data_IF_328933242459
#
_entry.id   IF_328933242459
#
_cell.length_a   1.000
_cell.length_b   1.000
_cell.length_c   1.000
_cell.angle_alpha   90.00
_cell.angle_beta   90.00
_cell.angle_gamma   90.00
#
_symmetry.space_group_name_H-M   'P 1'
#
loop_
_entity.id
_entity.type
_entity.pdbx_description
1 polymer ?
#
# COMPACT_ATOMS: atom_id res chain seq x y z
N UNK A 1 4.97 -8.69 -14.56
CA UNK A 1 4.72 -8.16 -13.27
C UNK A 1 5.36 -8.29 -12.03
N UNK A 2 5.90 -8.05 -11.28
CA UNK A 2 6.21 -8.91 -10.01
C UNK A 2 5.28 -8.26 -8.78
N UNK A 3 4.82 -9.17 -7.81
CA UNK A 3 3.80 -8.83 -7.19
C UNK A 3 4.32 -8.59 -5.76
N UNK A 4 5.46 -7.37 -6.20
CA UNK A 4 6.33 -6.55 -4.97
C UNK A 4 6.19 -4.97 -5.54
N UNK A 5 6.80 -4.51 -4.44
CA UNK A 5 7.08 -4.61 -2.70
C UNK A 5 5.73 -4.48 -1.77
N UNK A 6 5.51 -5.35 -0.69
CA UNK A 6 4.41 -5.63 -0.01
C UNK A 6 5.33 -4.33 1.35
N UNK A 7 4.32 -3.34 1.71
CA UNK A 7 5.32 -2.31 1.77
C UNK A 7 3.98 -1.69 3.18
N UNK A 8 3.17 -2.61 3.54
CA UNK A 8 2.60 -2.07 5.06
C UNK A 8 3.44 -2.12 5.93
N UNK A 9 2.75 -1.50 6.67
CA UNK A 9 3.08 -0.55 8.22
C UNK A 9 3.58 -2.08 8.94
N UNK A 10 4.89 -2.44 9.57
CA UNK A 10 4.53 -3.15 10.48
C UNK A 10 4.32 -2.59 11.72
N UNK A 11 2.81 -3.14 12.41
CA UNK A 11 2.29 -2.34 13.43
C UNK A 11 2.31 -2.79 14.20
N UNK A 12 2.91 -4.34 14.43
CA UNK A 12 2.72 -5.16 15.68
C UNK A 12 3.29 -6.27 15.44
N UNK A 13 4.95 -6.77 15.91
CA UNK A 13 5.54 -7.77 15.60
C UNK A 13 5.15 -9.03 15.69
N UNK A 14 3.46 -9.51 15.76
CA UNK A 14 2.44 -10.20 15.96
C UNK A 14 1.72 -10.70 13.98
N UNK A 15 2.48 -9.85 13.73
CA UNK A 15 1.67 -9.81 12.08
C UNK A 15 2.33 -11.11 11.05
N UNK A 16 1.67 -12.35 10.86
CA UNK A 16 2.11 -12.93 10.31
C UNK A 16 2.95 -12.55 9.25
N UNK A 17 2.90 -11.90 8.62
CA UNK A 17 3.54 -11.18 6.92
C UNK A 17 4.35 -10.04 7.38
N UNK A 18 4.59 -9.87 8.41
CA UNK A 18 6.04 -8.96 9.00
C UNK A 18 6.97 -9.01 8.27
N UNK A 19 7.33 -10.68 8.22
CA UNK A 19 8.73 -10.92 7.28
C UNK A 19 9.24 -10.44 5.57
N UNK A 20 7.93 -9.75 5.25
CA UNK A 20 7.53 -9.26 3.65
C UNK A 20 7.56 -8.09 3.73
N UNK A 21 6.78 -7.44 4.92
CA UNK A 21 7.14 -6.17 4.71
C UNK A 21 8.57 -5.34 5.37
N UNK A 22 8.70 -4.21 5.26
CA UNK A 22 9.61 -3.72 5.42
C UNK A 22 10.56 -2.95 6.76
N UNK A 23 8.88 -2.44 7.21
CA UNK A 23 9.53 -1.49 8.45
C UNK A 23 8.10 -1.21 9.24
N UNK A 24 8.34 -0.63 10.52
CA UNK A 24 7.03 -0.08 11.38
C UNK A 24 7.35 1.33 11.10
N UNK A 25 8.59 2.55 10.24
CA UNK A 25 8.91 3.46 10.20
C UNK A 25 8.11 3.93 8.92
N UNK A 26 7.37 4.98 8.90
CA UNK A 26 6.80 5.31 7.04
C UNK A 26 7.83 6.18 6.66
N UNK A 27 9.07 6.69 7.22
CA UNK A 27 9.76 7.64 6.28
C UNK A 27 10.78 6.70 5.74
N UNK A 28 11.40 5.26 6.74
CA UNK A 28 12.19 4.58 6.21
C UNK A 28 11.32 3.05 5.49
N UNK A 29 10.12 3.26 5.68
CA UNK A 29 9.58 2.48 4.38
C UNK A 29 9.51 2.95 3.07
N UNK A 30 9.49 4.37 3.00
CA UNK A 30 9.44 4.47 1.55
C UNK A 30 10.70 5.03 1.08
N UNK A 31 12.02 5.30 2.24
CA UNK A 31 13.70 4.88 1.71
C UNK A 31 13.53 3.30 1.09
N UNK A 32 12.98 2.70 0.96
CA UNK A 32 13.21 1.24 0.93
C UNK A 32 12.30 1.07 -0.66
N UNK A 33 11.11 1.65 -0.36
CA UNK A 33 10.33 1.42 -1.01
C UNK A 33 10.12 2.16 -2.56
N UNK A 34 11.23 3.12 -2.79
CA UNK A 34 10.98 3.97 -3.76
C UNK A 34 12.28 3.51 -4.81
N UNK A 35 13.42 3.26 -4.40
CA UNK A 35 14.37 2.16 -5.12
C UNK A 35 13.95 1.08 -5.76
N UNK A 36 13.58 0.19 -4.79
CA UNK A 36 13.01 -0.98 -5.45
C UNK A 36 11.69 -1.03 -6.59
N UNK A 37 10.78 -0.19 -6.53
CA UNK A 37 10.22 0.34 -7.85
C UNK A 37 10.62 0.63 -8.64
N UNK A 38 11.71 1.56 -9.12
CA UNK A 38 12.67 2.20 -10.06
C UNK A 38 13.27 1.35 -10.48
N UNK A 39 14.08 0.48 -9.14
CA UNK A 39 15.11 -0.82 -9.78
C UNK A 39 14.42 -2.34 -10.48
N UNK A 40 13.09 -2.19 -9.95
CA UNK A 40 12.25 -3.37 -10.69
C UNK A 40 11.85 -2.78 -12.63
N UNK A 41 11.29 -1.59 -12.45
CA UNK A 41 10.68 -0.87 -13.31
C UNK A 41 11.99 -0.73 -14.75
N UNK A 42 13.26 -0.10 -14.00
CA UNK A 42 14.10 0.16 -15.52
C UNK A 42 14.37 -1.41 -15.87
N UNK A 43 14.23 -2.88 -15.00
CA UNK A 43 15.17 -3.96 -16.13
C UNK A 43 13.44 -4.43 -16.54
N UNK A 44 12.16 -3.59 -16.88
CA UNK A 44 11.25 -3.86 -17.86
C UNK A 44 10.45 -4.95 -16.98
N UNK A 45 10.41 -4.79 -16.06
CA UNK A 45 9.20 -5.38 -14.93
C UNK A 45 8.80 -4.73 -14.18
N UNK A 46 7.36 -5.06 -14.50
CA UNK A 46 6.01 -4.38 -13.91
C UNK A 46 5.87 -4.54 -11.97
N UNK A 47 6.53 -3.05 -11.17
CA UNK A 47 6.59 -2.94 -9.72
C UNK A 47 5.19 -3.35 -9.18
N UNK A 48 4.46 -4.07 -8.48
CA UNK A 48 3.34 -4.52 -8.25
C UNK A 48 3.21 -4.28 -6.63
N UNK A 49 3.15 -2.43 -6.26
CA UNK A 49 2.95 -2.44 -4.71
C UNK A 49 1.78 -2.75 -4.25
N UNK A 50 2.36 -3.52 -2.91
CA UNK A 50 0.70 -4.48 -1.88
C UNK A 50 1.29 -3.62 -0.87
N UNK A 51 -0.17 -4.34 0.05
CA UNK A 51 -1.44 -4.17 -0.29
C UNK A 51 -1.96 -3.00 0.09
N UNK A 52 -2.78 -1.91 -0.79
CA UNK A 52 -3.02 -1.02 -0.77
C UNK A 52 -4.58 -1.00 0.03
N UNK A 53 -4.80 -0.49 1.55
CA UNK A 53 -3.71 -0.20 2.22
C UNK A 53 -4.03 -0.88 3.72
N UNK A 54 -3.35 -0.35 4.66
CA UNK A 54 -3.74 -0.92 6.49
C UNK A 54 -4.09 -2.45 6.04
N UNK A 55 -3.26 -3.46 5.25
CA UNK A 55 -3.40 -5.00 5.81
C UNK A 55 -2.05 -5.05 6.49
N UNK A 56 -2.71 -4.79 7.87
CA UNK A 56 -1.31 -5.42 9.17
C UNK A 56 -1.34 -6.33 9.78
N UNK A 57 -2.67 -7.23 9.61
CA UNK A 57 -3.23 -8.30 10.32
C UNK A 57 -3.31 -9.38 9.40
N UNK A 58 -3.17 -10.56 9.66
CA UNK A 58 -4.03 -11.53 8.89
C UNK A 58 -4.80 -12.51 9.73
N UNK A 59 -5.21 -12.52 10.98
CA UNK A 59 -6.30 -12.66 11.49
C UNK A 59 -7.86 -12.61 11.30
N UNK A 60 -8.70 -12.92 10.11
CA UNK A 60 -9.78 -12.40 9.53
C UNK A 60 -9.44 -11.18 8.48
N UNK A 61 -8.27 -11.42 7.73
CA UNK A 61 -8.04 -10.28 6.45
C UNK A 61 -9.09 -10.38 5.73
N UNK A 62 -10.31 -11.30 5.51
CA UNK A 62 -11.32 -10.79 4.36
C UNK A 62 -12.18 -9.85 5.18
N UNK A 63 -12.32 -9.73 6.18
CA UNK A 63 -13.21 -9.40 6.84
C UNK A 63 -13.29 -8.26 7.68
N UNK A 64 -11.73 -8.03 7.97
CA UNK A 64 -12.16 -7.19 9.37
C UNK A 64 -11.96 -5.61 8.94
N UNK A 65 -12.48 -4.64 9.73
CA UNK A 65 -12.58 -3.04 8.94
C UNK A 65 -11.57 -2.60 10.28
N UNK A 66 -10.93 -1.45 9.38
CA UNK A 66 -10.17 -0.88 10.20
C UNK A 66 -10.86 0.65 10.09
N UNK A 67 -10.58 0.99 11.59
CA UNK A 67 -11.16 2.29 12.13
C UNK A 67 -9.80 3.16 12.13
N UNK A 68 -9.49 3.92 11.80
CA UNK A 68 -8.32 4.95 11.82
C UNK A 68 -9.21 6.65 11.33
N UNK A 69 -7.81 7.77 12.47
CA UNK A 69 -8.44 9.02 12.02
C UNK A 69 -7.32 9.25 10.64
N UNK A 70 -7.95 10.37 10.09
CA UNK A 70 -7.08 10.65 9.21
C UNK A 70 -5.48 11.13 9.27
N UNK A 71 -5.40 11.58 10.09
CA UNK A 71 -4.10 11.97 10.55
C UNK A 71 -3.35 10.37 10.64
N UNK A 72 -3.28 9.58 11.52
CA UNK A 72 -2.81 8.50 11.06
C UNK A 72 -2.84 7.57 10.16
N UNK A 73 -3.77 7.72 9.16
CA UNK A 73 -3.75 6.98 7.60
C UNK A 73 -2.41 8.14 7.28
N UNK A 74 -2.84 8.96 6.43
CA UNK A 74 -2.30 9.73 6.51
C UNK A 74 -0.42 10.03 6.79
N UNK A 75 -0.30 9.89 7.78
CA UNK A 75 1.13 9.73 8.59
C UNK A 75 1.86 9.10 8.52
N UNK A 76 1.38 7.78 8.87
CA UNK A 76 1.67 6.25 9.12
C UNK A 76 1.80 5.51 8.06
N UNK A 77 0.12 5.30 7.63
CA UNK A 77 -0.12 3.47 6.45
C UNK A 77 0.51 4.10 5.09
N UNK A 78 -0.47 5.67 4.85
CA UNK A 78 0.26 6.38 3.56
C UNK A 78 1.47 6.51 2.50
N UNK A 79 2.56 7.30 3.32
CA UNK A 79 3.32 7.66 3.19
C UNK A 79 4.41 6.77 1.81
N UNK A 80 4.54 5.51 2.51
CA UNK A 80 5.15 4.62 1.20
C UNK A 80 4.60 4.84 0.15
N UNK A 81 3.10 4.52 0.30
CA UNK A 81 2.26 4.56 -1.26
C UNK A 81 2.00 5.59 -2.52
N UNK A 82 2.13 6.57 -1.33
CA UNK A 82 2.22 8.10 -1.92
C UNK A 82 3.81 8.35 -2.30
N UNK A 83 4.73 8.05 -1.99
CA UNK A 83 5.99 7.87 -2.69
C UNK A 83 6.37 7.12 -3.71
N UNK A 84 5.23 6.00 -3.79
CA UNK A 84 5.54 4.77 -4.77
C UNK A 84 4.98 5.57 -5.97
N UNK A 85 3.72 5.78 -6.15
CA UNK A 85 3.05 6.70 -6.84
C UNK A 85 3.78 7.94 -7.55
N UNK A 86 4.33 9.12 -6.27
CA UNK A 86 4.57 10.81 -6.88
C UNK A 86 6.10 10.41 -7.22
N UNK A 87 6.76 9.92 -6.46
CA UNK A 87 8.27 9.36 -6.74
C UNK A 87 8.81 8.83 -7.51
N UNK A 88 8.44 7.08 -7.31
CA UNK A 88 8.80 6.26 -8.01
C UNK A 88 7.82 5.81 -9.34
N UNK A 89 6.81 6.26 -9.80
CA UNK A 89 5.79 6.31 -10.43
C UNK A 89 5.47 4.75 -10.79
N UNK A 90 5.24 4.44 -9.86
CA UNK A 90 5.08 2.84 -10.05
C UNK A 90 3.84 2.40 -10.81
N UNK A 91 3.58 1.25 -11.56
CA UNK A 91 2.60 1.61 -12.82
C UNK A 91 1.52 0.50 -12.19
N UNK A 92 1.69 -0.47 -10.85
CA UNK A 92 0.74 -0.83 -10.72
C UNK A 92 0.21 -1.20 -8.83
N UNK A 93 -0.77 -1.27 -8.76
CA UNK A 93 -1.14 -1.25 -7.07
C UNK A 93 -2.18 -2.36 -7.32
N UNK A 94 -1.72 -3.41 -5.58
CA UNK A 94 -2.87 -4.06 -5.50
C UNK A 94 -3.71 -3.56 -4.31
N UNK A 95 -5.05 -3.64 -4.39
CA UNK A 95 -5.82 -3.40 -3.13
C UNK A 95 -5.98 -4.47 -2.47
N UNK A 96 -6.03 -4.42 -0.92
CA UNK A 96 -6.20 -5.48 -0.16
C UNK A 96 -7.49 -5.63 0.17
N UNK A 97 -7.43 -7.09 0.63
CA UNK A 97 -8.44 -7.89 1.41
C UNK A 97 -9.17 -6.92 2.09
N UNK A 98 -8.66 -6.67 3.37
CA UNK A 98 -9.74 -5.63 4.34
C UNK A 98 -10.35 -4.70 4.00
N UNK A 99 -11.54 -4.26 4.93
CA UNK A 99 -12.18 -3.19 4.78
C UNK A 99 -11.35 -1.97 5.59
N UNK A 100 -11.76 -0.86 4.80
CA UNK A 100 -11.76 0.46 5.56
C UNK A 100 -12.75 1.58 5.39
N UNK A 101 -12.94 1.87 6.96
CA UNK A 101 -14.43 2.73 7.42
C UNK A 101 -15.76 2.22 7.16
N UNK A 102 -16.01 0.69 6.87
CA UNK A 102 -16.85 0.17 6.10
C UNK A 102 -16.60 -0.94 4.82
N UNK A 103 -15.76 -0.25 3.83
CA UNK A 103 -15.92 -0.70 2.84
C UNK A 103 -14.45 -1.22 2.35
N UNK A 104 -14.87 -2.35 1.38
CA UNK A 104 -13.44 -3.24 1.41
C UNK A 104 -12.68 -2.34 0.07
N UNK A 105 -11.48 -2.65 0.41
CA UNK A 105 -10.18 -1.56 0.30
C UNK A 105 -10.65 -1.62 -1.83
N UNK A 106 -10.94 -2.56 -2.31
CA UNK A 106 -10.82 -3.02 -4.03
C UNK A 106 -12.17 -2.13 -4.52
N UNK A 107 -13.02 -1.70 -3.46
CA UNK A 107 -14.62 -1.20 -3.84
C UNK A 107 -14.32 0.48 -3.28
N UNK A 108 -13.35 0.92 -2.47
CA UNK A 108 -13.63 2.24 -1.42
C UNK A 108 -13.31 3.38 -2.09
N UNK A 109 -14.46 4.22 -2.29
CA UNK A 109 -14.29 5.23 -3.64
C UNK A 109 -13.20 6.51 -2.93
N UNK A 110 -13.02 6.54 -1.45
CA UNK A 110 -12.02 7.71 -0.77
C UNK A 110 -10.64 7.17 -1.19
N UNK A 111 -10.45 5.94 -0.93
CA UNK A 111 -9.14 5.02 -1.04
C UNK A 111 -7.94 4.91 -2.61
N UNK A 112 -9.51 4.61 -3.29
CA UNK A 112 -9.29 4.19 -5.21
C UNK A 112 -9.37 5.60 -5.70
N UNK A 113 -10.03 6.69 -5.23
CA UNK A 113 -10.25 7.77 -6.35
C UNK A 113 -9.87 9.06 -5.77
N UNK A 114 -10.35 9.08 -4.58
CA UNK A 114 -10.31 10.38 -3.96
C UNK A 114 -8.39 10.52 -3.65
N UNK A 115 -7.95 9.52 -2.88
CA UNK A 115 -6.45 9.70 -2.10
C UNK A 115 -5.90 9.49 -3.62
N UNK A 116 -6.08 7.85 -4.23
CA UNK A 116 -5.10 7.38 -5.23
C UNK A 116 -4.69 8.39 -6.01
N UNK A 117 -5.87 8.47 -7.00
CA UNK A 117 -5.87 9.26 -8.41
C UNK A 117 -6.30 10.50 -8.47
N UNK A 118 -6.98 11.24 -7.51
CA UNK A 118 -7.26 12.72 -7.37
C UNK A 118 -6.14 13.10 -6.96
N UNK A 119 -5.89 13.22 -5.16
CA UNK A 119 -4.77 13.53 -4.80
C UNK A 119 -3.06 13.76 -5.02
N UNK A 120 -2.90 11.89 -5.41
CA UNK A 120 -1.51 11.64 -5.70
C UNK A 120 -1.24 11.33 -7.52
N UNK A 121 -2.20 11.59 -8.51
CA UNK A 121 -2.38 11.54 -9.61
C UNK A 121 -2.10 10.15 -10.49
N UNK A 122 -2.48 9.26 -9.41
CA UNK A 122 -1.94 7.80 -10.18
C UNK A 122 -2.63 7.25 -11.49
N UNK A 123 -1.82 6.97 -12.63
CA UNK A 123 -1.91 6.58 -13.72
C UNK A 123 -2.33 5.29 -13.70
N UNK A 124 -1.78 4.38 -13.20
CA UNK A 124 -1.34 2.81 -13.15
C UNK A 124 -2.70 2.03 -13.49
N UNK A 125 -2.27 0.68 -12.97
CA UNK A 125 -3.85 -0.24 -12.77
C UNK A 125 -3.98 -0.45 -11.46
N UNK A 126 -4.58 -0.60 -10.81
CA UNK A 126 -5.03 -1.05 -9.54
C UNK A 126 -5.85 -2.33 -9.80
N UNK A 127 -5.27 -3.33 -8.99
CA UNK A 127 -5.63 -5.10 -9.08
C UNK A 127 -6.05 -5.62 -7.70
N UNK A 128 -7.18 -6.20 -7.60
CA UNK A 128 -7.77 -6.74 -6.33
C UNK A 128 -6.72 -8.03 -5.89
N UNK A 129 -6.69 -8.14 -4.72
CA UNK A 129 -5.84 -9.52 -4.09
C UNK A 129 -6.56 -10.65 -3.71
#
# INVERSE_FOLDING_TARGET
>A
MLLSPAINIVRTPLGGRTYEYMTEDPFFNKKLTVPMVIGLQDNDVMAYVKHFAANNQETNRDFYDVQMDERTLREIYLPAFEASVKEAKAYSIMGAYNKFRGEYLCENDYMLNTILREEWGFKGVVVSD
#
